data_IF_133642476736
#
_entry.id   IF_133642476736
#
_cell.length_a   1.000
_cell.length_b   1.000
_cell.length_c   1.000
_cell.angle_alpha   90.00
_cell.angle_beta   90.00
_cell.angle_gamma   90.00
#
_symmetry.space_group_name_H-M   'P 1'
#
loop_
_entity.id
_entity.type
_entity.pdbx_description
1 polymer ?
#
# COMPACT_ATOMS: atom_id res chain seq x y z
N UNK A 1 15.20 17.27 -15.58
CA UNK A 1 14.87 16.88 -17.07
C UNK A 1 13.40 15.76 -17.03
N UNK A 2 11.96 15.91 -16.74
CA UNK A 2 10.58 15.19 -16.60
C UNK A 2 10.49 15.38 -18.26
N UNK A 3 10.94 14.20 -19.18
CA UNK A 3 10.79 14.15 -20.63
C UNK A 3 9.24 13.44 -21.14
N UNK A 4 8.88 13.18 -20.10
CA UNK A 4 7.63 12.48 -20.24
C UNK A 4 6.62 11.93 -18.95
N UNK A 5 5.64 12.60 -18.71
CA UNK A 5 4.40 12.17 -17.93
C UNK A 5 4.10 10.81 -17.65
N UNK A 6 5.07 9.77 -17.55
CA UNK A 6 4.30 8.55 -17.53
C UNK A 6 3.36 8.24 -16.29
N UNK A 7 2.98 7.45 -15.83
CA UNK A 7 2.47 6.92 -14.55
C UNK A 7 3.57 6.10 -14.20
N UNK A 8 3.62 5.35 -12.98
CA UNK A 8 4.87 4.62 -12.57
C UNK A 8 4.54 4.00 -11.24
N UNK A 9 4.60 2.86 -11.47
CA UNK A 9 4.07 1.85 -10.13
C UNK A 9 5.39 1.47 -9.89
N UNK A 10 5.78 1.38 -8.52
CA UNK A 10 6.48 0.62 -7.79
C UNK A 10 6.08 -0.71 -7.24
N UNK A 11 6.82 -1.71 -7.25
CA UNK A 11 6.65 -2.86 -7.28
C UNK A 11 7.27 -3.65 -6.53
N UNK A 12 7.53 -3.57 -5.44
CA UNK A 12 8.79 -4.30 -4.20
C UNK A 12 8.73 -5.49 -3.80
N UNK A 13 9.56 -6.46 -4.59
CA UNK A 13 9.77 -7.79 -4.86
C UNK A 13 10.98 -8.15 -3.97
N UNK A 14 11.21 -9.32 -3.47
CA UNK A 14 12.18 -10.19 -2.88
C UNK A 14 11.56 -9.87 -1.29
N UNK A 15 11.18 -9.83 -0.09
CA UNK A 15 10.20 -9.35 1.05
C UNK A 15 10.82 -10.39 1.55
N UNK A 16 11.24 -11.88 1.02
CA UNK A 16 11.97 -12.93 1.80
C UNK A 16 13.20 -12.77 2.27
N UNK A 17 13.93 -11.97 1.56
CA UNK A 17 15.33 -11.33 1.75
C UNK A 17 15.64 -10.99 3.23
N UNK A 18 17.09 -11.30 3.90
CA UNK A 18 17.40 -10.82 5.35
C UNK A 18 17.85 -9.75 5.02
N UNK A 19 16.75 -8.52 5.44
CA UNK A 19 17.19 -7.03 5.39
C UNK A 19 16.45 -6.46 4.18
N UNK A 20 15.25 -6.98 3.93
CA UNK A 20 13.83 -6.48 3.14
C UNK A 20 13.39 -5.75 4.43
N UNK A 21 13.48 -4.18 3.85
CA UNK A 21 12.06 -3.55 4.53
C UNK A 21 11.73 -2.87 3.52
N UNK A 22 10.49 -2.82 3.35
CA UNK A 22 9.67 -2.10 2.32
C UNK A 22 9.67 -0.38 2.55
N UNK A 23 9.63 -0.09 4.14
CA UNK A 23 9.81 1.06 4.36
C UNK A 23 10.94 1.85 3.88
N UNK A 24 12.02 1.81 4.24
CA UNK A 24 13.01 2.02 3.62
C UNK A 24 13.42 2.07 2.25
N UNK A 25 12.75 1.22 1.29
CA UNK A 25 12.79 1.98 0.10
C UNK A 25 11.31 2.70 -0.37
N UNK A 26 10.58 2.92 0.33
CA UNK A 26 9.70 4.14 0.37
C UNK A 26 10.10 4.92 0.15
N UNK A 27 11.11 5.38 1.65
CA UNK A 27 11.84 6.38 1.63
C UNK A 27 12.89 6.88 0.57
N UNK A 28 13.73 5.42 0.51
CA UNK A 28 14.32 5.65 -1.03
C UNK A 28 13.84 6.39 -2.22
N UNK A 29 12.49 6.06 -2.39
CA UNK A 29 12.28 6.34 -3.63
C UNK A 29 11.58 7.75 -3.29
N UNK A 30 11.04 8.39 -2.13
CA UNK A 30 11.23 9.74 -1.99
C UNK A 30 11.88 10.14 -1.76
N UNK A 31 12.65 10.16 -1.17
CA UNK A 31 14.06 11.29 -1.26
C UNK A 31 14.94 10.80 -2.64
N UNK A 32 15.30 9.92 -3.33
CA UNK A 32 15.77 9.69 -4.45
C UNK A 32 15.12 10.41 -5.94
N UNK A 33 13.92 9.96 -5.71
CA UNK A 33 13.11 10.51 -6.75
C UNK A 33 12.38 11.77 -6.67
N UNK A 34 12.38 12.08 -5.77
CA UNK A 34 11.42 13.55 -5.22
C UNK A 34 9.78 13.04 -5.91
N UNK A 35 9.36 12.60 -5.75
CA UNK A 35 7.72 12.41 -6.03
C UNK A 35 6.99 11.97 -5.44
N UNK A 36 5.72 12.51 -5.20
CA UNK A 36 4.69 11.84 -4.44
C UNK A 36 4.16 10.44 -4.27
N UNK A 37 5.26 9.82 -3.19
CA UNK A 37 4.88 8.57 -3.22
C UNK A 37 4.43 7.92 -1.70
N UNK A 38 3.27 7.02 -1.95
CA UNK A 38 2.37 6.37 -1.02
C UNK A 38 2.69 4.87 -1.02
N UNK A 39 2.43 4.25 0.11
CA UNK A 39 2.01 3.04 0.11
C UNK A 39 0.54 2.73 -0.14
N UNK A 40 0.33 1.72 -1.20
CA UNK A 40 -1.15 1.43 -1.53
C UNK A 40 -1.37 -0.02 -0.56
N UNK A 41 -0.11 -0.72 -0.90
CA UNK A 41 -0.61 -2.33 0.06
C UNK A 41 0.56 -2.27 1.50
N UNK A 42 0.39 -2.99 2.46
CA UNK A 42 1.05 -3.34 3.61
C UNK A 42 1.19 -4.58 3.55
N UNK A 43 2.70 -5.25 4.14
CA UNK A 43 2.73 -6.25 4.18
C UNK A 43 2.44 -6.93 5.38
N UNK A 44 1.98 -8.27 5.46
CA UNK A 44 1.70 -9.04 6.91
C UNK A 44 2.72 -9.75 7.11
N UNK A 45 3.52 -9.13 7.75
CA UNK A 45 4.77 -9.99 8.38
C UNK A 45 5.63 -9.73 7.01
N UNK A 46 7.40 -10.20 7.24
CA UNK A 46 8.44 -10.25 6.26
C UNK A 46 9.04 -11.22 6.39
N UNK A 47 9.81 -11.79 5.31
CA UNK A 47 11.03 -12.49 5.06
C UNK A 47 10.21 -14.31 5.62
N UNK A 48 10.41 -14.86 5.98
CA UNK A 48 9.94 -15.98 6.38
C UNK A 48 8.38 -16.24 6.99
N UNK A 49 7.97 -14.77 7.43
CA UNK A 49 6.95 -14.84 7.90
C UNK A 49 5.92 -14.03 7.49
N UNK A 50 5.89 -13.54 6.28
CA UNK A 50 5.17 -13.32 4.84
C UNK A 50 4.12 -14.23 4.65
N UNK A 51 3.08 -13.61 5.56
CA UNK A 51 1.71 -14.28 5.26
C UNK A 51 0.38 -13.51 4.32
N UNK A 52 0.87 -12.69 3.80
CA UNK A 52 -0.17 -11.80 3.11
C UNK A 52 -0.05 -10.01 2.52
N UNK A 53 -0.59 -9.61 2.20
CA UNK A 53 -1.00 -8.03 1.87
C UNK A 53 -2.27 -7.47 2.37
N UNK A 54 -1.99 -6.38 2.88
CA UNK A 54 -2.93 -5.24 3.36
C UNK A 54 -3.29 -4.31 2.44
N UNK A 55 -4.44 -4.27 1.68
CA UNK A 55 -4.99 -3.03 0.42
C UNK A 55 -5.16 -2.15 1.68
N UNK A 56 -4.59 -0.57 1.46
CA UNK A 56 -5.25 0.27 2.58
C UNK A 56 -6.41 1.19 2.00
N UNK A 57 -6.91 0.67 0.56
CA UNK A 57 -7.97 1.08 -0.29
C UNK A 57 -9.05 0.67 0.57
N UNK A 58 -9.34 -0.64 0.15
CA UNK A 58 -10.87 -1.41 0.61
C UNK A 58 -10.43 -1.68 1.84
N UNK A 59 -9.58 -1.58 2.73
CA UNK A 59 -9.08 -1.89 4.53
C UNK A 59 -9.15 -3.43 4.10
N UNK A 60 -8.49 -4.49 3.41
CA UNK A 60 -8.99 -5.82 3.20
C UNK A 60 -7.68 -6.58 3.30
N UNK A 61 -7.64 -7.48 4.29
CA UNK A 61 -6.20 -8.26 4.21
C UNK A 61 -6.37 -9.90 3.29
N UNK A 62 -5.05 -9.70 2.80
CA UNK A 62 -5.25 -10.66 1.75
C UNK A 62 -3.98 -11.32 2.48
N UNK A 63 -4.31 -12.99 2.45
CA UNK A 63 -3.47 -14.02 3.07
C UNK A 63 -2.98 -14.97 1.97
N UNK A 64 -1.86 -15.26 1.32
CA UNK A 64 -1.45 -16.49 1.44
C UNK A 64 -1.47 -17.88 1.65
N UNK A 65 -2.25 -18.48 1.05
CA UNK A 65 -1.99 -20.08 1.93
C UNK A 65 -1.85 -20.95 0.36
N UNK A 66 -0.54 -21.63 0.82
CA UNK A 66 -0.18 -22.33 -0.22
C UNK A 66 1.00 -23.32 0.16
N UNK A 67 0.44 -24.36 0.53
CA UNK A 67 1.45 -25.49 0.41
C UNK A 67 1.69 -25.69 -0.95
N UNK A 68 2.89 -25.35 -1.21
CA UNK A 68 3.89 -25.75 -2.56
C UNK A 68 4.33 -24.35 -3.85
N UNK A 69 5.08 -24.19 -3.87
CA UNK A 69 5.63 -23.30 -5.15
C UNK A 69 5.96 -23.57 -6.42
N UNK A 70 4.62 -24.25 -6.76
CA UNK A 70 4.78 -24.91 -8.21
C UNK A 70 3.50 -24.40 -9.56
N UNK A 71 2.27 -24.46 -8.67
CA UNK A 71 1.33 -24.21 -8.96
C UNK A 71 0.26 -23.56 -8.27
N UNK A 72 -0.43 -22.29 -9.34
CA UNK A 72 -1.04 -21.22 -8.99
C UNK A 72 -1.50 -20.89 -7.51
N UNK A 73 -0.86 -20.09 -7.12
CA UNK A 73 -1.57 -18.97 -5.73
C UNK A 73 -2.69 -19.08 -5.86
N UNK A 74 -3.17 -20.37 -5.64
CA UNK A 74 -4.67 -19.61 -5.18
C UNK A 74 -4.32 -18.76 -3.99
N UNK A 75 -4.73 -17.88 -4.40
CA UNK A 75 -5.53 -16.45 -3.46
C UNK A 75 -6.66 -17.13 -2.96
N UNK A 76 -6.58 -18.04 -1.93
CA UNK A 76 -8.01 -18.25 -0.78
C UNK A 76 -8.04 -16.50 -0.39
N UNK A 77 -8.89 -16.25 -1.20
CA UNK A 77 -9.48 -15.06 -0.89
C UNK A 77 -10.18 -14.70 0.22
N UNK A 78 -9.55 -15.17 1.61
CA UNK A 78 -10.05 -14.88 2.92
C UNK A 78 -9.75 -13.56 3.36
N UNK A 79 -10.86 -12.94 2.87
CA UNK A 79 -10.95 -11.44 3.20
C UNK A 79 -11.00 -11.63 4.96
N UNK A 80 -9.90 -11.62 5.49
CA UNK A 80 -10.13 -11.86 6.66
C UNK A 80 -9.94 -9.85 7.23
N UNK A 81 -10.34 -10.08 8.53
CA UNK A 81 -9.94 -8.40 9.01
C UNK A 81 -8.37 -8.43 9.63
N UNK A 82 -7.95 -6.94 9.13
CA UNK A 82 -6.58 -6.75 9.63
C UNK A 82 -6.06 -7.06 10.55
N UNK A 83 -5.05 -7.39 11.28
CA UNK A 83 -4.47 -8.39 12.25
C UNK A 83 -4.94 -6.74 13.34
N UNK A 84 -4.88 -7.10 14.38
CA UNK A 84 -5.10 -5.89 15.45
C UNK A 84 -3.47 -5.60 15.88
N UNK A 85 -2.77 -5.89 15.72
CA UNK A 85 -1.04 -5.52 15.86
C UNK A 85 -0.72 -4.70 14.53
N UNK A 86 -1.65 -4.83 13.53
CA UNK A 86 -1.14 -3.91 12.16
C UNK A 86 -1.72 -2.87 12.24
N UNK A 87 -3.42 -3.35 12.53
CA UNK A 87 -4.32 -2.03 12.27
C UNK A 87 -3.85 -0.02 13.00
N UNK A 88 -3.14 -0.58 13.51
CA UNK A 88 -2.49 1.10 14.06
C UNK A 88 -1.45 1.65 12.99
N UNK A 89 -0.51 0.79 12.43
CA UNK A 89 0.37 0.64 11.40
C UNK A 89 -0.68 0.77 9.92
N UNK A 90 -1.59 0.21 9.56
CA UNK A 90 -2.33 0.30 8.47
C UNK A 90 -3.11 1.83 8.44
N UNK A 91 -3.92 1.98 9.50
CA UNK A 91 -4.11 3.38 9.86
C UNK A 91 -3.21 4.62 9.21
N UNK A 92 -2.04 4.34 10.22
CA UNK A 92 -0.75 5.63 9.75
C UNK A 92 -0.66 5.45 8.45
N UNK A 93 -0.45 4.70 7.69
CA UNK A 93 0.17 4.11 6.30
C UNK A 93 -1.07 4.66 5.24
N UNK A 94 -2.41 4.81 5.81
CA UNK A 94 -4.26 5.10 5.19
C UNK A 94 -3.78 6.61 5.28
N UNK A 95 -3.63 6.65 6.03
CA UNK A 95 -3.48 8.60 6.35
C UNK A 95 -2.38 9.17 5.47
N UNK A 96 -1.20 8.47 5.64
CA UNK A 96 -0.15 9.15 4.28
C UNK A 96 -0.83 9.01 3.26
N UNK A 97 -1.25 7.85 2.60
CA UNK A 97 -1.66 7.83 1.64
C UNK A 97 -2.84 8.72 0.69
N UNK A 98 -3.90 8.88 1.88
CA UNK A 98 -4.90 10.08 1.93
C UNK A 98 -3.94 11.44 1.82
N UNK A 99 -3.48 11.80 2.53
CA UNK A 99 -2.91 13.13 2.43
C UNK A 99 -1.58 12.90 0.82
N UNK A 100 -1.12 12.03 0.62
CA UNK A 100 0.06 12.34 -0.26
C UNK A 100 -1.33 12.94 -1.82
N UNK A 101 -2.71 11.92 -2.24
CA UNK A 101 -3.27 11.70 -2.91
C UNK A 101 -4.17 13.19 -2.95
N UNK A 102 -4.49 13.85 -1.84
CA UNK A 102 -4.91 15.17 -1.51
C UNK A 102 -4.40 16.43 -1.70
N UNK A 103 -2.71 16.22 -1.65
CA UNK A 103 -1.71 17.30 -2.58
C UNK A 103 -2.03 16.75 -4.12
N UNK A 104 -2.43 16.24 -4.96
CA UNK A 104 -2.31 16.51 -6.59
C UNK A 104 -4.14 16.37 -7.13
N UNK A 105 -4.88 16.39 -6.04
CA UNK A 105 -6.44 16.21 -5.85
C UNK A 105 -7.16 17.22 -5.15
N UNK A 106 -7.69 18.79 -5.75
CA UNK A 106 -7.98 19.23 -4.73
C UNK A 106 -9.61 19.32 -4.12
N UNK A 107 -10.36 18.25 -4.88
CA UNK A 107 -12.07 17.43 -4.50
C UNK A 107 -11.31 16.81 -3.15
N UNK A 108 -10.29 15.77 -3.08
CA UNK A 108 -10.38 15.72 -2.12
C UNK A 108 -9.13 16.02 -0.87
N UNK A 109 -8.42 16.85 -1.61
CA UNK A 109 -8.07 18.05 -0.49
C UNK A 109 -8.89 18.48 0.42
N UNK A 110 -10.35 19.04 0.19
CA UNK A 110 -11.36 19.53 0.85
C UNK A 110 -12.03 18.73 1.30
N UNK A 111 -12.15 17.34 1.15
CA UNK A 111 -12.57 16.12 1.81
C UNK A 111 -12.18 16.20 2.63
N UNK A 112 -10.29 15.89 2.86
CA UNK A 112 -9.53 15.36 3.83
C UNK A 112 -9.65 17.21 5.13
N UNK A 113 -9.41 17.95 4.49
CA UNK A 113 -9.62 19.25 5.37
C UNK A 113 -10.94 19.48 6.07
N UNK A 114 -11.91 18.62 5.52
CA UNK A 114 -13.48 18.69 6.11
C UNK A 114 -13.83 17.45 7.13
N UNK A 115 -12.61 16.84 7.04
CA UNK A 115 -12.80 15.25 8.05
C UNK A 115 -14.10 14.41 7.21
N UNK A 116 -14.23 14.47 6.08
CA UNK A 116 -15.11 13.84 5.58
C UNK A 116 -14.74 12.59 5.28
N UNK A 117 -16.14 11.32 5.71
CA UNK A 117 -14.98 9.96 5.18
C UNK A 117 -15.04 10.01 3.53
N UNK A 118 -13.60 10.05 3.30
CA UNK A 118 -13.33 9.48 1.66
C UNK A 118 -13.57 7.98 1.71
N UNK A 119 -14.33 8.05 0.09
CA UNK A 119 -14.62 6.28 0.13
C UNK A 119 -13.19 5.64 -0.73
N UNK A 120 -13.61 4.29 -0.38
CA UNK A 120 -12.28 3.35 -1.63
C UNK A 120 -12.70 3.51 -2.99
N UNK A 121 -13.67 4.27 -3.39
CA UNK A 121 -14.26 4.64 -4.86
C UNK A 121 -13.91 6.07 -5.42
N UNK A 122 -13.29 7.29 -4.11
CA UNK A 122 -13.00 8.26 -4.12
C UNK A 122 -11.38 7.76 -4.82
N UNK A 123 -10.72 7.25 -4.05
CA UNK A 123 -9.61 6.56 -4.18
C UNK A 123 -9.24 6.09 -5.29
N UNK A 124 -9.69 4.90 -6.11
CA UNK A 124 -9.86 4.30 -7.31
C UNK A 124 -9.64 4.87 -8.51
N UNK A 125 -10.49 6.40 -8.42
CA UNK A 125 -10.52 7.03 -9.42
C UNK A 125 -9.09 8.51 -9.58
N UNK A 126 -8.37 8.34 -8.56
CA UNK A 126 -7.23 8.98 -8.11
C UNK A 126 -5.63 8.18 -8.62
N UNK A 127 -5.69 7.07 -8.58
CA UNK A 127 -4.93 6.09 -8.80
C UNK A 127 -4.28 5.48 -10.03
#
# INVERSE_FOLDING_TARGET
MRRYKLPRLIYINKLDHNGANPWEVLDQARSKLKHHTAAVQVPIGLKKDFKGLVDLVQLKAYYFHGLNREKEVAVDEVFEEVPADMKALVSEKRRELIETVSKVDEKLAEAFCSDKPISATDLEVCC
#
